data_IF_251108175564
#
_entry.id   IF_251108175564
#
_cell.length_a   1.000
_cell.length_b   1.000
_cell.length_c   1.000
_cell.angle_alpha   90.00
_cell.angle_beta   90.00
_cell.angle_gamma   90.00
#
_symmetry.space_group_name_H-M   'P 1'
#
loop_
_entity.id
_entity.type
_entity.pdbx_description
1 polymer ?
#
# COMPACT_ATOMS: atom_id res chain seq x y z
N UNK A 1 8.11 9.46 36.89
CA UNK A 1 9.00 9.55 35.56
C UNK A 1 7.50 9.95 34.64
N UNK A 2 7.71 10.95 34.03
CA UNK A 2 6.74 10.99 33.03
C UNK A 2 7.16 10.36 31.55
N UNK A 3 6.29 9.58 31.31
CA UNK A 3 7.05 9.10 29.85
C UNK A 3 7.06 9.50 28.78
N UNK A 4 7.92 9.47 27.91
CA UNK A 4 8.40 10.52 27.03
C UNK A 4 7.84 9.77 25.75
N UNK A 5 6.96 10.73 24.96
CA UNK A 5 6.14 9.72 23.85
C UNK A 5 6.36 9.48 22.64
N UNK A 6 7.25 10.46 22.11
CA UNK A 6 7.80 10.81 20.99
C UNK A 6 9.18 9.42 21.18
N UNK A 7 9.89 9.21 22.07
CA UNK A 7 11.21 8.38 22.42
C UNK A 7 10.55 6.93 22.20
N UNK A 8 9.67 6.59 23.03
CA UNK A 8 8.49 5.27 22.85
C UNK A 8 7.82 5.07 21.51
N UNK A 9 7.58 5.91 20.88
CA UNK A 9 7.12 5.40 19.40
C UNK A 9 8.39 5.38 18.37
N UNK A 10 9.52 6.27 18.42
CA UNK A 10 10.62 6.02 18.17
C UNK A 10 11.72 4.94 18.04
N UNK A 11 11.31 4.02 19.06
CA UNK A 11 12.17 3.08 19.96
C UNK A 11 10.64 1.69 19.43
N UNK A 12 10.08 1.76 19.13
CA UNK A 12 8.89 1.08 18.87
C UNK A 12 9.39 0.56 17.26
N UNK A 13 9.23 2.35 16.20
CA UNK A 13 9.26 1.89 15.22
C UNK A 13 10.66 1.58 14.45
N UNK A 14 12.01 1.39 15.24
CA UNK A 14 12.91 0.90 14.97
C UNK A 14 13.25 -0.13 15.44
N UNK A 15 12.48 -1.24 16.33
CA UNK A 15 12.44 -2.28 16.77
C UNK A 15 12.08 -3.14 15.94
N UNK A 16 10.66 -2.59 15.62
CA UNK A 16 10.12 -3.30 14.64
C UNK A 16 10.41 -3.36 13.30
N UNK A 17 11.17 -2.43 12.77
CA UNK A 17 12.24 -2.33 11.47
C UNK A 17 11.18 -1.50 10.60
N UNK A 18 10.23 -0.62 11.08
CA UNK A 18 9.26 -0.17 10.60
C UNK A 18 10.06 1.35 9.76
N UNK A 19 9.48 1.09 8.19
CA UNK A 19 9.90 2.35 7.89
C UNK A 19 9.31 3.72 8.01
N UNK A 20 10.00 4.75 8.03
CA UNK A 20 9.99 6.24 8.08
C UNK A 20 9.39 6.51 7.69
N UNK A 21 9.74 6.60 5.99
CA UNK A 21 9.51 6.93 5.12
C UNK A 21 7.82 6.71 4.76
N UNK A 22 7.87 5.31 5.02
CA UNK A 22 6.38 4.79 4.72
C UNK A 22 5.36 5.42 5.66
N UNK A 23 5.64 5.56 7.20
CA UNK A 23 5.04 6.33 8.05
C UNK A 23 4.54 7.74 7.48
N UNK A 24 5.65 8.57 6.73
CA UNK A 24 5.28 9.87 7.01
C UNK A 24 4.38 9.88 5.86
N UNK A 25 4.32 9.12 4.30
CA UNK A 25 3.26 8.81 3.13
C UNK A 25 1.64 8.82 3.96
N UNK A 26 2.08 7.70 4.51
CA UNK A 26 0.45 7.05 5.07
C UNK A 26 -0.01 8.27 6.19
N UNK A 27 0.68 8.64 6.88
CA UNK A 27 0.45 9.97 8.00
C UNK A 27 0.06 11.42 7.04
N UNK A 28 0.58 11.47 5.82
CA UNK A 28 0.56 12.55 4.87
C UNK A 28 0.98 13.48 5.49
N UNK A 29 2.46 13.36 5.91
CA UNK A 29 3.35 14.00 6.51
C UNK A 29 4.78 14.50 5.54
N UNK A 30 5.85 15.25 5.67
CA UNK A 30 7.25 15.12 5.51
C UNK A 30 7.71 14.49 6.36
N UNK A 31 9.10 13.77 6.53
CA UNK A 31 9.58 13.14 7.06
C UNK A 31 10.61 13.68 8.18
N UNK A 32 11.03 15.21 7.94
CA UNK A 32 11.29 15.98 8.97
C UNK A 32 10.02 16.10 10.18
N UNK A 33 8.94 15.85 9.78
CA UNK A 33 7.99 16.03 10.85
C UNK A 33 8.22 15.19 12.07
N UNK A 34 8.16 13.58 11.10
CA UNK A 34 8.07 12.44 11.93
C UNK A 34 9.71 12.56 13.04
N UNK A 35 10.34 12.80 12.63
CA UNK A 35 11.47 13.19 13.54
C UNK A 35 11.29 14.14 14.64
N UNK A 36 10.82 15.10 14.42
CA UNK A 36 9.97 16.33 15.07
C UNK A 36 9.07 15.54 16.24
N UNK A 37 8.11 14.62 15.66
CA UNK A 37 7.72 14.01 17.13
C UNK A 37 8.46 13.23 18.12
N UNK A 38 9.62 12.59 17.37
CA UNK A 38 10.26 11.79 18.28
C UNK A 38 10.25 12.95 19.20
N UNK A 39 10.92 13.77 19.05
CA UNK A 39 11.11 14.91 21.05
C UNK A 39 10.04 15.26 21.11
N UNK A 40 9.00 15.11 20.91
CA UNK A 40 8.08 15.78 21.93
C UNK A 40 7.58 14.55 23.08
N UNK A 41 7.68 15.42 24.46
CA UNK A 41 7.46 14.60 25.41
C UNK A 41 5.86 14.35 25.99
N UNK A 42 5.21 15.05 25.30
CA UNK A 42 3.56 14.50 25.31
C UNK A 42 3.01 14.77 23.84
N UNK A 43 1.98 13.41 23.38
CA UNK A 43 1.24 13.31 22.30
C UNK A 43 -0.26 12.81 22.54
N UNK A 44 -0.58 13.98 21.23
CA UNK A 44 -2.57 13.44 21.38
C UNK A 44 -2.56 12.36 21.37
N UNK A 45 -3.61 11.64 22.18
CA UNK A 45 -3.82 10.42 22.09
C UNK A 45 -4.34 9.71 20.50
N UNK A 46 -5.02 10.41 19.58
CA UNK A 46 -5.77 10.28 18.69
C UNK A 46 -4.26 10.46 17.52
N UNK A 47 -3.17 10.87 17.83
CA UNK A 47 -2.38 10.72 16.71
C UNK A 47 -1.08 9.58 17.08
N UNK A 48 -1.07 8.81 17.88
CA UNK A 48 -0.61 8.03 18.46
C UNK A 48 -1.53 6.79 18.02
N UNK A 49 -3.09 6.95 18.11
CA UNK A 49 -3.52 5.76 17.68
C UNK A 49 -3.56 6.02 15.93
N UNK A 50 -3.78 7.29 15.73
CA UNK A 50 -3.36 7.11 14.25
C UNK A 50 -2.38 6.45 13.57
N UNK A 51 -0.79 6.22 14.20
CA UNK A 51 0.42 6.29 13.99
C UNK A 51 0.37 4.72 13.63
N UNK A 52 -0.70 4.37 15.68
CA UNK A 52 -0.91 2.50 15.80
C UNK A 52 -1.35 1.96 14.40
N UNK A 53 -2.59 2.61 13.52
CA UNK A 53 -3.38 1.79 12.57
C UNK A 53 -2.04 2.49 11.29
N UNK A 54 -1.85 3.55 10.98
CA UNK A 54 -0.90 2.96 9.76
C UNK A 54 0.17 1.77 9.93
N UNK A 55 0.74 1.63 11.09
CA UNK A 55 1.77 0.36 10.89
C UNK A 55 1.09 -0.61 11.28
N UNK A 56 -0.06 -0.76 11.76
CA UNK A 56 -1.00 -2.03 11.90
C UNK A 56 0.01 -2.51 13.52
N UNK A 57 0.29 -1.45 14.32
CA UNK A 57 0.78 -1.97 15.31
C UNK A 57 -0.06 -1.75 16.67
N UNK A 58 -0.31 -2.00 18.01
CA UNK A 58 -1.16 -2.04 19.02
C UNK A 58 -0.18 -1.36 19.79
N UNK A 59 -0.09 0.19 20.13
CA UNK A 59 0.08 0.87 21.39
C UNK A 59 -0.47 0.59 22.42
N UNK A 60 -1.28 0.19 22.89
CA UNK A 60 -1.82 -0.10 24.01
C UNK A 60 -0.89 -0.77 25.20
N UNK A 61 0.05 -1.91 24.78
CA UNK A 61 1.09 -2.23 25.04
C UNK A 61 2.07 -1.17 25.83
N UNK A 62 2.63 -0.07 25.34
CA UNK A 62 3.28 1.01 25.20
C UNK A 62 2.55 2.11 26.66
N UNK A 63 1.31 2.50 26.22
CA UNK A 63 0.48 3.16 26.62
C UNK A 63 -0.83 2.56 27.71
N UNK A 64 -0.76 1.36 28.39
CA UNK A 64 -2.13 1.22 28.58
C UNK A 64 -2.99 2.22 29.17
N UNK A 65 -2.74 3.47 29.84
CA UNK A 65 -3.50 4.43 29.80
C UNK A 65 -4.50 4.94 29.11
N UNK A 66 -3.77 4.84 28.18
CA UNK A 66 -4.11 6.05 27.01
C UNK A 66 -5.39 5.03 25.91
N UNK A 67 -5.32 3.64 26.12
CA UNK A 67 -5.51 2.92 24.93
C UNK A 67 -6.10 1.66 25.61
N UNK A 68 -7.34 0.77 24.86
CA UNK A 68 -7.70 -0.67 25.06
C UNK A 68 -6.90 -1.50 24.10
N UNK A 69 -6.52 -2.74 24.21
CA UNK A 69 -6.12 -3.48 22.85
C UNK A 69 -7.24 -3.86 21.88
N UNK A 70 -8.54 -3.78 22.63
CA UNK A 70 -10.37 -4.07 21.82
C UNK A 70 -10.00 -2.49 20.48
N UNK A 71 -10.03 -1.68 21.24
CA UNK A 71 -9.96 -0.68 20.19
C UNK A 71 -9.25 -0.29 18.94
N UNK A 72 -7.60 -1.28 19.06
CA UNK A 72 -6.87 -1.32 18.05
C UNK A 72 -7.47 -2.21 16.85
N UNK A 73 -7.77 -3.73 17.83
CA UNK A 73 -8.13 -4.71 16.96
C UNK A 73 -9.02 -4.38 15.90
N UNK A 74 -10.57 -3.47 16.29
CA UNK A 74 -11.77 -2.97 15.81
C UNK A 74 -10.99 -2.23 14.75
N UNK A 75 -9.97 -1.22 15.09
CA UNK A 75 -9.72 -0.67 13.67
C UNK A 75 -8.78 -1.16 12.53
N UNK A 76 -7.75 -2.13 13.18
CA UNK A 76 -7.39 -3.14 12.33
C UNK A 76 -8.67 -4.24 11.52
N UNK A 77 -9.18 -5.00 11.92
CA UNK A 77 -10.63 -5.64 11.64
C UNK A 77 -11.10 -4.59 10.28
N UNK A 78 -11.42 -3.29 10.80
CA UNK A 78 -12.29 -2.64 9.59
C UNK A 78 -11.34 -2.29 8.54
N UNK A 79 -9.70 -1.65 8.41
CA UNK A 79 -8.60 -1.19 7.93
C UNK A 79 -9.02 -2.77 6.85
N UNK A 80 -8.90 -3.94 7.41
CA UNK A 80 -8.90 -5.46 6.56
C UNK A 80 -9.80 -5.24 5.59
N UNK A 81 -11.14 -4.86 6.06
CA UNK A 81 -12.42 -5.22 4.93
C UNK A 81 -12.41 -3.85 4.14
N UNK A 82 -12.07 -2.78 4.76
CA UNK A 82 -11.46 -1.80 3.30
C UNK A 82 -10.74 -2.32 2.90
N UNK A 83 -9.21 -2.52 2.81
CA UNK A 83 -8.32 -3.16 1.99
C UNK A 83 -8.38 -4.14 0.97
N UNK A 84 -9.95 -5.21 1.25
CA UNK A 84 -9.92 -6.46 0.63
C UNK A 84 -10.66 -5.27 -0.19
N UNK A 85 -11.91 -4.38 -0.19
CA UNK A 85 -12.36 -4.09 -1.13
C UNK A 85 -11.77 -2.77 -2.10
N UNK A 86 -11.00 -2.30 -2.00
CA UNK A 86 -9.83 -1.60 -2.68
C UNK A 86 -9.22 -2.38 -3.40
N UNK A 87 -8.41 -3.44 -2.74
CA UNK A 87 -7.92 -4.71 -3.54
C UNK A 87 -8.67 -4.99 -5.13
N UNK A 88 -10.04 -5.24 -4.54
CA UNK A 88 -10.87 -5.72 -5.54
C UNK A 88 -11.04 -4.63 -6.58
N UNK A 89 -11.21 -3.60 -6.58
CA UNK A 89 -11.55 -2.57 -7.38
C UNK A 89 -10.27 -2.14 -7.81
N UNK A 90 -8.95 -2.42 -7.72
CA UNK A 90 -7.74 -2.23 -8.53
C UNK A 90 -7.54 -3.51 -9.22
N UNK A 91 -7.90 -5.06 -8.78
CA UNK A 91 -7.27 -5.94 -9.53
C UNK A 91 -8.32 -5.86 -10.61
N UNK A 92 -9.71 -5.18 -10.96
CA UNK A 92 -10.76 -5.11 -11.59
C UNK A 92 -10.17 -4.12 -13.04
N UNK A 93 -9.42 -3.17 -12.43
CA UNK A 93 -8.76 -2.09 -13.11
C UNK A 93 -7.06 -3.08 -14.07
N UNK A 94 -6.75 -3.64 -13.26
CA UNK A 94 -5.36 -4.55 -13.75
C UNK A 94 -6.01 -5.12 -14.95
N UNK A 95 -6.73 -6.26 -14.09
CA UNK A 95 -7.19 -7.34 -15.58
C UNK A 95 -8.08 -6.29 -16.61
N UNK A 96 -8.26 -5.23 -16.74
CA UNK A 96 -8.87 -4.46 -18.26
C UNK A 96 -7.85 -4.05 -18.49
N UNK A 97 -7.06 -3.40 -18.27
CA UNK A 97 -5.59 -3.21 -19.17
C UNK A 97 -4.88 -4.01 -19.48
N UNK A 98 -4.85 -5.56 -18.63
CA UNK A 98 -4.21 -6.82 -19.30
C UNK A 98 -5.30 -7.04 -19.68
N UNK A 99 -6.46 -6.82 -20.35
CA UNK A 99 -6.98 -7.57 -21.44
C UNK A 99 -7.04 -6.90 -22.88
N UNK A 100 -6.76 -5.31 -22.54
CA UNK A 100 -7.00 -4.64 -23.54
C UNK A 100 -5.48 -5.30 -24.21
N UNK A 101 -4.57 -5.14 -23.69
CA UNK A 101 -2.93 -5.58 -24.13
C UNK A 101 -2.74 -7.02 -24.62
N UNK A 102 -3.73 -7.86 -24.09
CA UNK A 102 -3.43 -9.27 -25.01
C UNK A 102 -4.69 -8.64 -26.21
N UNK A 103 -5.77 -8.29 -26.37
CA UNK A 103 -6.58 -8.02 -27.90
C UNK A 103 -5.37 -7.68 -28.70
N UNK A 104 -4.64 -6.25 -28.03
CA UNK A 104 -3.75 -5.45 -29.51
C UNK A 104 -2.36 -6.23 -29.59
N UNK A 105 -1.90 -7.41 -28.82
CA UNK A 105 -1.12 -8.30 -28.99
C UNK A 105 -2.24 -9.23 -29.74
N UNK A 106 -2.95 -9.51 -30.16
CA UNK A 106 -3.64 -10.98 -30.77
C UNK A 106 -3.69 -9.88 -32.13
N UNK A 107 -4.58 -8.96 -32.09
CA UNK A 107 -5.04 -8.11 -33.69
C UNK A 107 -3.66 -8.16 -34.59
N UNK A 108 -2.27 -7.43 -33.69
CA UNK A 108 -1.27 -7.62 -34.23
C UNK A 108 -0.49 -8.44 -35.28
N UNK A 109 -0.91 -9.95 -34.11
CA UNK A 109 -0.66 -11.06 -34.81
C UNK A 109 -1.28 -11.39 -35.71
N UNK A 110 -2.55 -11.15 -36.16
CA UNK A 110 -3.55 -11.58 -36.94
C UNK A 110 -2.94 -10.60 -38.21
N UNK A 111 -2.38 -9.57 -38.01
CA UNK A 111 -2.41 -8.58 -39.09
C UNK A 111 -0.98 -9.31 -40.04
N UNK A 112 -0.07 -9.51 -38.95
CA UNK A 112 1.37 -10.21 -39.34
C UNK A 112 1.53 -11.38 -40.36
N UNK A 113 0.19 -12.69 -39.31
CA UNK A 113 -0.15 -13.76 -40.07
C UNK A 113 -0.94 -14.19 -41.46
N UNK A 114 -1.12 -12.81 -41.73
CA UNK A 114 -2.12 -12.27 -43.08
C UNK A 114 -0.89 -11.62 -44.15
N UNK A 115 -0.19 -10.67 -43.09
CA UNK A 115 0.64 -10.11 -44.33
C UNK A 115 1.76 -11.21 -44.83
N UNK A 116 2.07 -12.62 -43.92
CA UNK A 116 2.95 -13.39 -44.04
C UNK A 116 2.26 -14.70 -45.08
N UNK A 117 1.17 -14.66 -45.33
CA UNK A 117 0.24 -15.82 -46.15
C UNK A 117 -0.01 -14.96 -47.57
N UNK A 118 -0.45 -13.65 -47.59
CA UNK A 118 -0.36 -12.68 -48.52
C UNK A 118 0.94 -12.79 -49.47
N UNK A 119 2.12 -12.94 -49.12
CA UNK A 119 3.78 -13.29 -49.78
C UNK A 119 3.98 -14.53 -50.51
N UNK A 120 3.54 -15.84 -49.67
CA UNK A 120 3.83 -16.74 -49.85
C UNK A 120 2.95 -16.79 -50.89
N UNK A 121 1.50 -16.28 -51.07
CA UNK A 121 0.60 -16.44 -52.61
C UNK A 121 1.02 -15.70 -53.72
N UNK A 122 2.14 -15.18 -53.67
CA UNK A 122 2.66 -14.38 -54.54
C UNK A 122 3.76 -14.69 -55.25
N UNK A 123 4.88 -16.10 -55.24
CA UNK A 123 5.71 -16.98 -54.91
C UNK A 123 5.67 -17.87 -55.81
N UNK A 124 3.96 -18.31 -55.97
CA UNK A 124 3.59 -19.90 -57.69
C UNK A 124 2.64 -19.32 -58.12
N UNK A 125 2.88 -18.37 -59.27
CA UNK A 125 2.44 -18.79 -60.54
C UNK A 125 2.14 -19.86 -61.07
N UNK A 126 1.35 -20.87 -61.33
CA UNK A 126 1.24 -21.99 -61.79
C UNK A 126 1.22 -21.60 -63.59
N UNK A 127 2.15 -22.76 -64.30
CA UNK A 127 1.92 -22.40 -65.37
C UNK A 127 0.58 -23.91 -65.76
#
# INVERSE_FOLDING_TARGET
MDKHYGEIIERTIRRNGYSISELARLMKVNRRSIYNWFNQPKFKPEIIFKIGCALKHDFSNEFPELFSSEEFQHAFNNSKLLNTALLSEEREKINYWKDKYINLLEEYNQILAISSNKINTLSYPSM
#
